data_IF_387613588681
#
_entry.id   IF_387613588681
#
_cell.length_a   1.000
_cell.length_b   1.000
_cell.length_c   1.000
_cell.angle_alpha   90.00
_cell.angle_beta   90.00
_cell.angle_gamma   90.00
#
_symmetry.space_group_name_H-M   'P 1'
#
loop_
_entity.id
_entity.type
_entity.pdbx_description
1 polymer ?
#
# COMPACT_ATOMS: atom_id res chain seq x y z
N UNK A 1 28.34 -1.86 26.45
CA UNK A 1 26.82 -2.43 25.71
C UNK A 1 26.61 -3.55 26.85
N UNK A 2 27.45 -4.77 27.33
CA UNK A 2 27.48 -6.01 27.67
C UNK A 2 26.87 -5.45 29.50
N UNK A 3 27.92 -4.54 29.91
CA UNK A 3 27.69 -4.24 31.43
C UNK A 3 26.09 -3.70 31.95
N UNK A 4 25.55 -2.59 30.53
CA UNK A 4 24.23 -2.44 30.73
C UNK A 4 22.79 -3.48 30.85
N UNK A 5 23.02 -4.46 29.68
CA UNK A 5 22.21 -5.53 28.97
C UNK A 5 22.72 -6.44 30.38
N UNK A 6 23.41 -6.79 31.47
CA UNK A 6 24.16 -7.73 32.37
C UNK A 6 23.31 -7.19 33.52
N UNK A 7 23.03 -6.11 33.78
CA UNK A 7 22.86 -4.87 34.72
C UNK A 7 21.12 -4.65 34.92
N UNK A 8 20.61 -4.64 33.50
CA UNK A 8 19.19 -4.93 33.30
C UNK A 8 18.43 -6.31 33.73
N UNK A 9 19.29 -7.58 32.85
CA UNK A 9 18.83 -8.56 33.22
C UNK A 9 18.75 -9.35 35.04
N UNK A 10 19.17 -8.85 35.39
CA UNK A 10 20.08 -9.23 36.77
C UNK A 10 18.90 -8.02 37.79
N UNK A 11 18.23 -7.20 37.16
CA UNK A 11 17.56 -6.21 38.09
C UNK A 11 16.07 -5.81 37.08
N UNK A 12 15.55 -7.12 36.34
CA UNK A 12 14.92 -6.90 35.65
C UNK A 12 12.92 -7.18 36.39
N UNK A 13 13.09 -7.29 37.52
CA UNK A 13 11.86 -7.61 38.78
C UNK A 13 11.65 -6.34 39.07
N UNK A 14 12.69 -5.46 39.03
CA UNK A 14 12.73 -4.07 39.38
C UNK A 14 12.65 -3.15 38.74
N UNK A 15 12.32 -3.22 37.23
CA UNK A 15 11.56 -2.55 36.59
C UNK A 15 10.53 -2.03 36.65
N UNK A 16 9.88 -1.10 36.87
CA UNK A 16 8.59 -0.54 36.95
C UNK A 16 8.26 -0.18 35.04
N UNK A 17 7.40 -0.42 34.58
CA UNK A 17 6.35 0.14 33.98
C UNK A 17 5.22 1.22 33.96
N UNK A 18 5.38 1.93 32.93
CA UNK A 18 3.54 2.86 33.33
C UNK A 18 2.66 2.25 33.24
N UNK A 19 1.69 2.80 34.57
CA UNK A 19 0.74 2.45 34.71
C UNK A 19 -0.25 2.66 33.25
N UNK A 20 -0.61 1.41 33.00
CA UNK A 20 -2.04 2.02 31.53
C UNK A 20 -2.93 2.80 31.72
N UNK A 21 -3.64 2.31 32.87
CA UNK A 21 -5.19 3.30 33.79
C UNK A 21 -4.89 4.47 34.11
N UNK A 22 -3.41 5.19 34.23
CA UNK A 22 -3.02 6.37 34.66
C UNK A 22 -2.39 6.67 33.48
N UNK A 23 -1.46 6.65 32.67
CA UNK A 23 -0.58 7.02 31.84
C UNK A 23 -0.75 6.27 30.20
N UNK A 24 -1.92 5.86 29.88
CA UNK A 24 -1.96 5.01 28.87
C UNK A 24 -1.00 5.77 27.18
N UNK A 25 -0.63 6.47 26.94
CA UNK A 25 0.29 6.74 26.33
C UNK A 25 1.75 6.51 26.23
N UNK A 26 2.30 6.72 27.90
CA UNK A 26 3.22 6.59 28.12
C UNK A 26 3.51 4.86 28.19
N UNK A 27 2.75 3.92 28.65
CA UNK A 27 2.34 2.62 28.73
C UNK A 27 2.73 2.19 27.39
N UNK A 28 1.51 2.26 26.21
CA UNK A 28 1.78 1.53 25.23
C UNK A 28 3.27 2.20 24.40
N UNK A 29 3.22 2.99 24.80
CA UNK A 29 4.63 3.87 23.92
C UNK A 29 5.66 3.40 24.48
N UNK A 30 5.88 2.91 25.79
CA UNK A 30 7.17 1.77 26.49
C UNK A 30 7.19 0.55 25.87
N UNK A 31 5.53 0.06 26.18
CA UNK A 31 5.92 -1.44 25.56
C UNK A 31 5.98 -1.80 23.91
N UNK A 32 5.28 -1.03 23.56
CA UNK A 32 5.47 -1.56 21.85
C UNK A 32 6.85 -0.47 20.84
N UNK A 33 7.66 -0.28 21.99
CA UNK A 33 8.54 0.97 20.97
C UNK A 33 7.57 1.69 20.31
N UNK A 34 6.47 2.44 20.60
CA UNK A 34 6.31 3.12 19.67
C UNK A 34 6.19 4.66 20.57
N UNK A 35 6.47 5.81 19.26
CA UNK A 35 6.48 7.16 19.50
C UNK A 35 5.94 7.62 20.26
N UNK A 36 5.29 8.49 21.69
CA UNK A 36 4.30 8.70 22.43
C UNK A 36 2.86 9.61 21.12
N UNK A 37 3.92 10.19 20.60
CA UNK A 37 2.68 11.43 19.45
C UNK A 37 2.27 10.18 18.34
N UNK A 38 2.49 9.69 18.36
CA UNK A 38 1.87 8.34 17.06
C UNK A 38 0.68 7.52 18.62
N UNK A 39 0.93 7.02 19.52
CA UNK A 39 0.09 6.25 20.45
C UNK A 39 -0.67 7.02 20.63
N UNK A 40 -1.00 8.49 21.14
CA UNK A 40 -1.69 9.97 21.13
C UNK A 40 -2.58 10.23 20.42
N UNK A 41 -2.04 10.29 19.08
CA UNK A 41 -2.72 10.25 17.57
C UNK A 41 -3.75 8.85 17.45
N UNK A 42 -3.41 7.77 17.58
CA UNK A 42 -4.09 6.65 17.66
C UNK A 42 -5.08 6.38 18.74
N UNK A 43 -4.84 6.54 19.92
CA UNK A 43 -5.85 6.95 21.12
C UNK A 43 -6.43 7.43 20.72
N UNK A 44 -6.67 8.77 19.93
CA UNK A 44 -7.47 9.74 19.61
C UNK A 44 -8.44 9.45 18.68
N UNK A 45 -7.90 8.92 17.51
CA UNK A 45 -8.72 8.12 16.69
C UNK A 45 -9.75 7.27 16.57
N UNK A 46 -8.91 6.05 17.31
CA UNK A 46 -9.61 4.80 17.28
C UNK A 46 -9.92 4.13 18.47
N UNK A 47 -9.51 5.02 19.45
CA UNK A 47 -9.42 4.45 20.67
C UNK A 47 -8.79 3.20 21.23
N UNK A 48 -9.00 2.76 22.52
CA UNK A 48 -7.96 1.84 23.14
C UNK A 48 -7.85 0.50 22.77
N UNK A 49 -8.71 -0.21 22.53
CA UNK A 49 -9.06 -1.49 22.49
C UNK A 49 -8.45 -1.37 20.71
N UNK A 50 -8.86 -0.74 19.63
CA UNK A 50 -8.44 -0.32 18.06
C UNK A 50 -6.49 -0.46 18.16
N UNK A 51 -6.22 0.63 18.63
CA UNK A 51 -4.99 1.10 18.58
C UNK A 51 -3.97 -0.07 19.45
N UNK A 52 -4.66 -0.79 20.55
CA UNK A 52 -3.52 -1.98 21.06
C UNK A 52 -3.68 -3.26 19.79
N UNK A 53 -4.75 -3.36 19.41
CA UNK A 53 -4.63 -4.36 18.20
C UNK A 53 -3.64 -4.19 17.27
N UNK A 54 -4.23 -2.56 17.00
CA UNK A 54 -2.99 -2.66 15.54
C UNK A 54 -1.58 -2.61 15.82
N UNK A 55 -1.17 -1.83 17.24
CA UNK A 55 0.37 -1.73 17.80
C UNK A 55 0.47 -3.25 18.22
N UNK A 56 -0.59 -4.70 18.15
CA UNK A 56 -0.03 -5.90 18.84
C UNK A 56 0.36 -6.57 17.18
N UNK A 57 -0.42 -6.15 16.23
CA UNK A 57 -0.13 -6.63 14.80
C UNK A 57 1.39 -6.13 14.81
N UNK A 58 1.25 -4.42 14.54
CA UNK A 58 3.07 -4.01 14.15
C UNK A 58 4.16 -4.94 15.08
N UNK A 59 4.13 -5.82 16.25
CA UNK A 59 4.83 -6.54 16.42
C UNK A 59 5.01 -7.92 16.13
N UNK A 60 4.19 -8.40 15.35
CA UNK A 60 4.37 -10.02 14.62
C UNK A 60 4.74 -9.86 13.24
N UNK A 61 5.41 -10.85 13.11
CA UNK A 61 6.02 -10.89 11.87
C UNK A 61 4.77 -10.47 10.38
N UNK A 62 4.89 -10.26 9.64
CA UNK A 62 3.95 -10.49 8.73
C UNK A 62 5.02 -11.23 7.13
N UNK A 63 3.40 -12.13 6.90
CA UNK A 63 3.58 -13.35 5.62
C UNK A 63 4.36 -12.13 4.46
N UNK A 64 5.21 -12.90 4.18
CA UNK A 64 5.61 -12.34 2.39
C UNK A 64 4.68 -13.06 1.62
N UNK A 65 3.50 -11.72 0.98
CA UNK A 65 2.49 -11.89 0.00
C UNK A 65 3.13 -11.71 -1.57
N UNK A 66 2.75 -12.61 -2.16
CA UNK A 66 2.62 -12.57 -3.85
C UNK A 66 1.43 -12.30 -4.48
N UNK A 67 1.97 -11.80 -5.55
CA UNK A 67 0.78 -11.93 -7.01
C UNK A 67 1.31 -12.71 -8.10
N UNK A 68 0.79 -13.38 -8.83
CA UNK A 68 1.04 -14.76 -9.93
C UNK A 68 0.86 -13.34 -10.67
N UNK A 69 2.15 -13.24 -11.49
CA UNK A 69 2.17 -13.23 -12.98
C UNK A 69 1.16 -13.63 -14.38
N UNK A 70 -0.37 -13.54 -14.08
CA UNK A 70 -1.33 -14.51 -14.92
C UNK A 70 -0.94 -14.58 -16.11
N UNK A 71 0.22 -13.37 -16.78
CA UNK A 71 0.40 -13.40 -18.25
C UNK A 71 1.21 -14.62 -18.63
N UNK A 72 1.95 -15.05 -17.79
CA UNK A 72 2.97 -16.10 -18.18
C UNK A 72 2.64 -17.65 -17.14
N UNK A 73 1.81 -17.95 -16.57
CA UNK A 73 1.91 -18.78 -15.78
C UNK A 73 0.11 -19.12 -14.83
N UNK A 74 -0.57 -20.22 -14.54
CA UNK A 74 -1.68 -20.00 -14.13
C UNK A 74 -1.50 -20.17 -12.35
N UNK A 75 -1.94 -19.80 -11.54
CA UNK A 75 -1.75 -19.63 -9.53
C UNK A 75 -1.30 -20.55 -9.33
N UNK A 76 -2.61 -22.15 -10.14
CA UNK A 76 -1.96 -23.42 -9.62
C UNK A 76 -0.78 -23.84 -9.70
N UNK A 77 -0.19 -23.91 -11.04
CA UNK A 77 1.22 -23.83 -12.10
C UNK A 77 2.15 -23.29 -10.89
N UNK A 78 2.01 -22.11 -10.98
CA UNK A 78 2.96 -21.14 -9.60
C UNK A 78 3.41 -21.97 -8.45
N UNK A 79 1.76 -22.60 -7.91
CA UNK A 79 1.87 -22.83 -6.73
C UNK A 79 2.31 -24.19 -6.33
N UNK A 80 2.32 -24.94 -7.55
CA UNK A 80 3.43 -26.59 -7.66
C UNK A 80 4.75 -26.40 -8.10
N UNK A 81 5.30 -24.88 -8.75
CA UNK A 81 6.78 -24.65 -9.06
C UNK A 81 7.62 -24.09 -7.87
N UNK A 82 6.68 -23.25 -7.30
CA UNK A 82 7.08 -23.02 -5.72
C UNK A 82 6.89 -24.01 -5.01
N UNK A 83 6.32 -24.68 -4.64
CA UNK A 83 6.91 -26.24 -3.70
C UNK A 83 7.60 -27.13 -4.04
N UNK A 84 8.05 -27.09 -5.29
CA UNK A 84 9.16 -27.66 -5.87
C UNK A 84 10.59 -27.24 -5.70
N UNK A 85 10.24 -25.95 -5.69
CA UNK A 85 11.34 -24.95 -5.47
C UNK A 85 11.58 -25.06 -3.82
N UNK A 86 10.92 -25.75 -2.60
CA UNK A 86 11.09 -26.09 -1.62
C UNK A 86 10.40 -24.53 -0.83
N UNK A 87 9.45 -24.02 -1.73
CA UNK A 87 8.99 -22.93 -0.63
C UNK A 87 7.58 -22.99 0.10
N UNK A 88 7.30 -22.76 0.93
CA UNK A 88 6.20 -23.27 1.69
C UNK A 88 4.81 -22.15 1.02
N UNK A 89 4.25 -22.43 0.33
CA UNK A 89 2.86 -21.72 0.09
C UNK A 89 1.47 -21.86 0.47
N UNK A 90 0.70 -20.62 1.03
CA UNK A 90 -0.20 -21.10 1.61
C UNK A 90 -1.68 -20.12 0.83
N UNK A 91 -2.55 -20.32 0.49
CA UNK A 91 -3.79 -19.40 -0.18
C UNK A 91 -4.19 -18.95 1.40
N UNK A 92 -4.89 -17.51 0.75
CA UNK A 92 -5.20 -16.59 1.85
C UNK A 92 -6.16 -17.26 2.43
N UNK A 93 -7.35 -18.24 2.00
CA UNK A 93 -8.36 -18.90 2.64
C UNK A 93 -7.60 -19.37 3.71
N UNK A 94 -6.52 -20.21 3.61
CA UNK A 94 -5.73 -20.29 4.78
C UNK A 94 -4.84 -20.02 5.24
N UNK A 95 -4.62 -18.89 5.35
CA UNK A 95 -4.64 -17.63 6.25
C UNK A 95 -5.65 -17.24 7.12
N UNK A 96 -7.17 -17.24 6.52
CA UNK A 96 -8.39 -16.41 7.52
C UNK A 96 -8.18 -15.41 7.17
N UNK A 97 -7.98 -15.07 5.65
CA UNK A 97 -8.20 -13.47 5.25
C UNK A 97 -9.39 -13.21 4.85
N UNK A 98 -10.21 -13.61 6.19
CA UNK A 98 -11.95 -12.98 5.86
C UNK A 98 -12.65 -11.77 5.72
N UNK A 99 -12.78 -10.81 5.25
CA UNK A 99 -13.28 -9.28 5.75
C UNK A 99 -12.89 -8.74 4.69
N UNK A 100 -12.09 -8.52 3.79
CA UNK A 100 -11.32 -7.86 2.86
C UNK A 100 -11.95 -7.69 1.79
N UNK A 101 -11.95 -5.92 1.37
CA UNK A 101 -12.65 -5.69 0.19
C UNK A 101 -12.37 -7.60 -1.48
N UNK A 102 -12.52 -7.27 -2.31
CA UNK A 102 -12.87 -7.89 -3.08
C UNK A 102 -11.69 -9.56 -3.04
N UNK A 103 -12.51 -10.48 -1.77
CA UNK A 103 -11.84 -11.64 -1.33
C UNK A 103 -11.61 -12.50 -2.30
N UNK A 104 -12.94 -12.24 -3.34
CA UNK A 104 -13.20 -13.64 -4.26
C UNK A 104 -11.99 -12.95 -5.67
N UNK A 105 -11.57 -11.74 -5.87
CA UNK A 105 -10.72 -11.40 -6.81
C UNK A 105 -9.27 -12.63 -6.38
N UNK A 106 -8.80 -12.50 -5.36
CA UNK A 106 -7.28 -12.82 -4.89
C UNK A 106 -6.80 -14.54 -4.88
N UNK A 107 -7.57 -15.05 -6.41
CA UNK A 107 -7.45 -15.83 -6.06
C UNK A 107 -5.98 -16.57 -6.57
N UNK A 108 -5.18 -15.36 -7.13
CA UNK A 108 -4.03 -15.32 -8.05
C UNK A 108 -3.08 -14.70 -6.87
N UNK A 109 -3.33 -14.73 -5.60
CA UNK A 109 -2.66 -14.35 -4.54
C UNK A 109 -2.26 -15.35 -3.10
N UNK A 110 -0.57 -15.56 -2.95
CA UNK A 110 -0.48 -16.22 -1.87
C UNK A 110 0.73 -15.45 -1.20
N UNK A 111 0.55 -16.30 0.16
CA UNK A 111 1.80 -16.14 1.14
C UNK A 111 2.65 -17.48 1.08
N UNK A 112 4.09 -17.06 0.76
CA UNK A 112 5.34 -17.65 0.57
C UNK A 112 5.95 -17.23 2.51
N UNK A 113 6.49 -18.39 2.35
CA UNK A 113 7.93 -18.81 3.33
C UNK A 113 8.53 -20.04 2.74
N UNK A 114 9.68 -20.52 4.24
CA UNK A 114 10.47 -21.41 3.76
C UNK A 114 11.70 -21.39 2.84
N UNK A 115 12.16 -19.74 2.83
CA UNK A 115 12.77 -19.96 1.67
C UNK A 115 14.07 -18.67 2.37
N UNK A 116 15.80 -18.87 1.56
CA UNK A 116 16.79 -17.98 2.88
C UNK A 116 16.48 -16.94 1.59
N UNK A 117 16.66 -16.70 0.50
CA UNK A 117 16.44 -15.70 -0.36
C UNK A 117 15.58 -15.38 -1.79
N UNK A 118 14.72 -14.60 -1.62
CA UNK A 118 14.19 -14.39 -2.60
C UNK A 118 14.30 -14.36 -4.28
N UNK A 119 15.41 -13.43 -4.00
CA UNK A 119 16.39 -13.21 -5.51
C UNK A 119 16.73 -14.38 -5.77
N UNK A 120 17.29 -15.71 -5.36
CA UNK A 120 17.17 -16.89 -5.89
C UNK A 120 16.50 -17.78 -6.39
N UNK A 121 15.50 -17.07 -6.23
CA UNK A 121 14.46 -18.58 -6.80
C UNK A 121 14.04 -18.04 -8.13
N UNK A 122 14.00 -19.31 -8.53
CA UNK A 122 14.20 -19.19 -10.13
C UNK A 122 12.50 -18.69 -10.33
N UNK A 123 11.89 -18.87 -10.08
CA UNK A 123 10.36 -18.50 -10.23
C UNK A 123 9.97 -17.03 -10.06
N UNK A 124 10.92 -16.37 -9.29
CA UNK A 124 11.14 -14.84 -9.19
C UNK A 124 12.07 -14.24 -10.19
N UNK A 125 13.13 -15.16 -10.80
CA UNK A 125 14.29 -14.71 -11.82
C UNK A 125 13.68 -14.53 -13.16
N UNK A 126 12.25 -15.70 -12.85
CA UNK A 126 11.61 -15.85 -14.31
C UNK A 126 10.37 -14.90 -14.13
N UNK A 127 10.59 -14.14 -13.33
CA UNK A 127 9.35 -12.98 -12.91
C UNK A 127 7.50 -13.57 -13.16
N UNK A 128 7.96 -14.86 -12.67
CA UNK A 128 6.58 -15.80 -12.36
C UNK A 128 5.51 -14.80 -10.98
N UNK A 129 5.66 -14.18 -10.65
CA UNK A 129 5.36 -13.44 -9.27
C UNK A 129 5.77 -12.40 -9.46
N UNK A 130 5.09 -11.48 -8.52
CA UNK A 130 5.57 -10.14 -7.57
C UNK A 130 5.18 -10.38 -6.36
N UNK A 131 6.19 -9.54 -5.81
CA UNK A 131 5.99 -9.53 -4.08
C UNK A 131 5.20 -8.21 -4.20
N UNK A 132 3.97 -8.02 -3.66
CA UNK A 132 3.05 -7.49 -3.32
C UNK A 132 2.05 -7.29 -2.03
N UNK A 133 2.20 -6.08 -1.24
CA UNK A 133 0.94 -6.90 -0.11
C UNK A 133 -0.70 -6.84 -0.53
N UNK A 134 -1.16 -7.69 -0.15
CA UNK A 134 -3.08 -7.97 -0.49
C UNK A 134 -3.37 -6.64 -0.16
N UNK A 135 -2.96 -5.78 0.67
CA UNK A 135 -3.89 -4.46 1.07
C UNK A 135 -3.59 -3.60 -0.54
N UNK A 136 -2.56 -3.62 -1.10
CA UNK A 136 -1.75 -2.98 -2.60
C UNK A 136 -2.12 -3.20 -3.58
N UNK A 137 -2.65 -4.77 -3.61
CA UNK A 137 -3.72 -5.33 -4.47
C UNK A 137 -4.75 -4.97 -4.74
N UNK A 138 -5.73 -4.26 -4.14
CA UNK A 138 -6.58 -3.51 -3.97
C UNK A 138 -6.70 -2.77 -4.41
N UNK A 139 -6.21 -1.92 -5.01
CA UNK A 139 -6.03 -0.38 -5.52
C UNK A 139 -6.19 -1.15 -7.14
N UNK A 140 -5.76 -2.20 -7.58
CA UNK A 140 -6.17 -2.59 -8.95
C UNK A 140 -7.39 -2.83 -9.39
N UNK A 141 -7.90 -3.58 -8.17
CA UNK A 141 -9.08 -4.32 -8.06
C UNK A 141 -10.70 -3.08 -8.33
N UNK A 142 -10.26 -2.28 -7.04
CA UNK A 142 -10.67 -1.15 -7.30
C UNK A 142 -10.76 -0.39 -8.61
N UNK A 143 -10.35 -0.10 -9.10
CA UNK A 143 -9.90 0.45 -10.82
C UNK A 143 -10.44 -0.31 -11.05
N UNK A 144 -10.61 -1.01 -11.40
CA UNK A 144 -11.20 -2.50 -12.29
C UNK A 144 -11.22 -1.50 -13.76
N UNK A 145 -10.24 -1.90 -14.46
CA UNK A 145 -9.99 -1.26 -15.81
C UNK A 145 -10.67 -2.17 -16.75
N UNK A 146 -11.92 -1.44 -17.36
CA UNK A 146 -12.22 -1.94 -18.85
C UNK A 146 -11.43 -2.44 -19.84
N UNK A 147 -11.30 -3.37 -20.67
CA UNK A 147 -10.47 -3.68 -21.93
C UNK A 147 -10.50 -2.22 -22.73
N UNK A 148 -9.13 -2.04 -23.32
CA UNK A 148 -8.90 -0.81 -24.01
C UNK A 148 -9.03 0.45 -23.33
N UNK A 149 -9.12 0.39 -21.79
CA UNK A 149 -8.57 1.69 -21.06
C UNK A 149 -7.59 2.46 -21.50
N UNK A 150 -7.27 3.47 -20.86
CA UNK A 150 -6.03 4.51 -20.49
C UNK A 150 -6.07 4.22 -19.07
N UNK A 151 -4.94 3.76 -19.03
CA UNK A 151 -4.63 4.22 -17.53
C UNK A 151 -3.52 5.11 -16.95
N UNK A 152 -3.48 6.27 -15.69
CA UNK A 152 -2.18 6.70 -15.87
C UNK A 152 -2.50 6.66 -13.94
N UNK A 153 -1.00 6.18 -13.81
CA UNK A 153 -0.66 5.79 -12.65
C UNK A 153 0.71 7.37 -11.64
N UNK A 154 0.02 8.26 -11.36
CA UNK A 154 1.17 9.57 -10.97
C UNK A 154 1.89 9.49 -10.34
N UNK A 155 2.33 8.54 -9.20
CA UNK A 155 3.05 8.21 -8.16
C UNK A 155 3.60 6.80 -8.41
N UNK A 156 3.90 6.07 -9.63
CA UNK A 156 3.98 4.60 -9.92
C UNK A 156 5.16 3.48 -9.46
N UNK A 157 6.15 4.10 -9.09
CA UNK A 157 6.99 3.83 -8.73
C UNK A 157 7.08 2.87 -7.13
N UNK A 158 7.52 1.37 -7.29
CA UNK A 158 8.20 0.98 -8.38
C UNK A 158 7.76 0.11 -8.96
N UNK A 159 6.47 0.40 -9.75
CA UNK A 159 5.55 0.13 -10.36
C UNK A 159 4.49 -1.22 -10.24
N UNK A 160 4.13 -1.92 -8.97
CA UNK A 160 3.78 -3.01 -8.71
C UNK A 160 2.06 -2.27 -8.77
N UNK A 161 1.62 -1.77 -8.76
CA UNK A 161 0.15 -0.84 -9.38
C UNK A 161 -0.15 -1.55 -10.65
N UNK A 162 0.94 -0.58 -11.28
CA UNK A 162 0.80 -0.21 -12.91
C UNK A 162 1.31 -1.83 -13.68
N UNK A 163 1.61 -2.14 -13.07
CA UNK A 163 2.21 -3.32 -13.88
C UNK A 163 0.53 -4.44 -13.79
N UNK A 164 0.00 -4.26 -12.34
CA UNK A 164 -1.32 -4.91 -12.16
C UNK A 164 -2.20 -4.57 -12.96
N UNK A 165 -2.71 -3.26 -13.34
CA UNK A 165 -3.59 -2.68 -14.12
C UNK A 165 -3.38 -3.32 -15.52
N UNK A 166 -2.28 -2.62 -15.90
CA UNK A 166 -1.54 -3.55 -17.46
C UNK A 166 -2.02 -4.97 -17.37
N UNK A 167 -1.28 -6.15 -16.52
CA UNK A 167 -2.10 -7.09 -16.42
C UNK A 167 -3.60 -7.52 -16.77
N UNK A 168 -4.30 -6.49 -15.94
CA UNK A 168 -6.27 -6.96 -16.25
C UNK A 168 -6.20 -6.85 -17.18
N UNK A 169 -5.95 -5.18 -18.18
CA UNK A 169 -6.14 -5.00 -19.62
C UNK A 169 -5.74 -6.06 -20.78
N UNK A 170 -5.14 -6.65 -20.39
CA UNK A 170 -4.95 -8.39 -20.79
C UNK A 170 -4.55 -8.10 -22.46
N UNK A 171 -3.10 -6.72 -22.25
CA UNK A 171 -2.71 -7.11 -23.80
C UNK A 171 -3.31 -5.61 -24.54
N UNK A 172 -5.14 -5.25 -24.51
CA UNK A 172 -5.43 -3.94 -24.75
C UNK A 172 -5.31 -2.61 -23.79
N UNK A 173 -5.81 -1.40 -24.47
CA UNK A 173 -5.55 -0.48 -23.38
C UNK A 173 -3.80 -0.21 -23.54
N UNK A 174 -3.68 1.03 -22.22
CA UNK A 174 -2.05 1.38 -22.04
C UNK A 174 -2.14 1.74 -20.38
N UNK A 175 -1.13 1.53 -20.15
CA UNK A 175 -0.97 2.24 -18.85
C UNK A 175 0.36 3.09 -19.07
N UNK A 176 0.28 4.73 -18.67
CA UNK A 176 1.06 5.67 -18.66
C UNK A 176 1.36 5.78 -16.91
N UNK A 177 2.87 4.94 -16.43
CA UNK A 177 3.15 4.88 -15.17
C UNK A 177 4.48 6.66 -15.23
N UNK A 178 4.00 7.33 -13.84
CA UNK A 178 4.74 8.61 -13.95
C UNK A 178 5.42 8.43 -12.51
N UNK A 179 6.27 9.03 -12.15
CA UNK A 179 7.01 9.34 -11.16
C UNK A 179 8.16 10.96 -10.93
N UNK A 180 8.06 11.37 -10.14
CA UNK A 180 8.71 12.42 -9.62
C UNK A 180 10.09 12.50 -10.98
N UNK A 181 11.22 11.36 -10.21
CA UNK A 181 12.50 11.34 -10.78
C UNK A 181 13.19 10.20 -11.50
N UNK A 182 13.72 10.04 -12.74
CA UNK A 182 14.58 9.38 -13.55
C UNK A 182 14.98 8.07 -12.79
N UNK A 183 15.36 8.32 -11.40
CA UNK A 183 15.30 6.88 -10.18
C UNK A 183 14.52 6.08 -10.37
N UNK A 184 13.01 6.74 -10.10
CA UNK A 184 12.27 5.82 -9.75
C UNK A 184 11.64 5.51 -11.32
N UNK A 185 11.91 6.15 -11.96
CA UNK A 185 10.74 5.47 -13.40
C UNK A 185 12.13 4.77 -13.60
N UNK A 186 13.35 4.77 -13.38
CA UNK A 186 14.14 3.57 -13.79
C UNK A 186 13.86 2.19 -13.19
N UNK A 187 12.84 2.45 -12.14
CA UNK A 187 12.51 1.18 -11.27
C UNK A 187 11.01 0.66 -11.47
N UNK A 188 10.81 1.46 -12.46
CA UNK A 188 9.81 1.13 -13.31
C UNK A 188 10.03 0.47 -14.50
N UNK A 189 10.74 0.95 -15.13
CA UNK A 189 11.38 0.03 -16.58
C UNK A 189 11.98 -1.05 -16.64
N UNK A 190 13.10 -1.42 -15.17
CA UNK A 190 13.52 -3.14 -14.77
C UNK A 190 12.06 -4.18 -14.26
N UNK A 191 11.44 -3.12 -13.72
CA UNK A 191 9.94 -3.89 -13.38
C UNK A 191 9.00 -4.55 -14.88
N UNK A 192 9.20 -3.52 -15.76
CA UNK A 192 8.58 -3.93 -16.71
C UNK A 192 9.49 -4.73 -17.94
N UNK A 193 10.28 -4.45 -17.84
CA UNK A 193 12.02 -5.76 -18.36
C UNK A 193 11.63 -6.75 -17.81
N UNK A 194 11.71 -7.10 -16.67
CA UNK A 194 11.51 -8.60 -15.55
C UNK A 194 10.48 -9.11 -16.04
N UNK A 195 9.14 -8.29 -15.94
CA UNK A 195 7.87 -8.89 -16.76
C UNK A 195 7.64 -9.22 -18.19
N UNK A 196 8.35 -8.38 -18.72
CA UNK A 196 8.16 -8.80 -20.34
C UNK A 196 6.51 -7.87 -20.50
N UNK A 197 6.29 -6.59 -19.73
CA UNK A 197 4.52 -5.98 -20.21
C UNK A 197 4.41 -4.84 -21.14
N UNK A 198 4.09 -5.34 -22.00
CA UNK A 198 4.24 -4.96 -23.64
C UNK A 198 3.26 -3.12 -23.18
N UNK A 199 2.21 -3.40 -22.68
CA UNK A 199 1.08 -2.04 -22.58
C UNK A 199 1.33 -0.97 -21.65
N UNK A 200 2.77 -0.87 -21.22
CA UNK A 200 3.23 0.09 -20.53
C UNK A 200 4.06 1.02 -20.55
N UNK A 201 4.17 2.70 -20.23
CA UNK A 201 5.22 3.53 -20.56
C UNK A 201 4.99 4.13 -19.33
N UNK A 202 6.55 4.81 -19.00
CA UNK A 202 7.04 5.40 -18.19
C UNK A 202 7.30 6.91 -18.44
N UNK A 203 6.87 8.00 -17.32
CA UNK A 203 7.08 9.29 -17.75
C UNK A 203 7.66 9.88 -16.84
N UNK A 204 9.26 10.77 -16.53
CA UNK A 204 9.44 11.64 -15.53
C UNK A 204 8.14 12.85 -15.16
N UNK A 205 7.75 13.07 -14.56
CA UNK A 205 6.66 14.10 -14.12
C UNK A 205 6.58 13.81 -12.80
N UNK A 206 6.57 15.45 -12.22
CA UNK A 206 6.05 16.07 -10.77
C UNK A 206 4.60 16.18 -10.99
N UNK A 207 3.90 15.57 -9.88
CA UNK A 207 2.19 15.16 -9.95
C UNK A 207 1.74 16.68 -9.27
N UNK A 208 2.63 17.15 -8.98
CA UNK A 208 1.88 19.07 -8.74
C UNK A 208 2.13 20.08 -9.76
N UNK A 209 2.68 19.09 -10.62
CA UNK A 209 2.53 20.30 -12.02
C UNK A 209 1.39 19.56 -13.17
N UNK A 210 0.44 20.77 -13.67
CA UNK A 210 0.05 20.31 -14.43
C UNK A 210 0.84 19.66 -16.27
N UNK A 211 -0.06 18.64 -16.47
CA UNK A 211 -0.20 18.36 -18.13
C UNK A 211 -1.02 18.55 -18.85
N UNK A 212 -1.00 19.29 -19.62
CA UNK A 212 -2.36 19.99 -20.71
C UNK A 212 -2.68 18.88 -21.29
N UNK A 213 -1.46 18.17 -21.61
CA UNK A 213 -1.80 16.74 -22.63
C UNK A 213 -2.41 15.86 -21.97
N UNK A 214 -2.29 15.72 -21.25
CA UNK A 214 -3.15 14.66 -20.22
C UNK A 214 -4.48 14.47 -19.69
N UNK A 215 -5.01 16.07 -20.03
CA UNK A 215 -6.23 16.19 -19.59
C UNK A 215 -7.53 15.56 -20.64
N UNK A 216 -8.79 15.06 -19.80
CA UNK A 216 -9.69 14.17 -20.03
C UNK A 216 -9.22 12.91 -20.85
N UNK A 217 -8.26 12.77 -20.84
CA UNK A 217 -7.41 11.61 -21.48
C UNK A 217 -7.27 10.35 -20.29
N UNK A 218 -7.67 10.10 -19.29
CA UNK A 218 -7.87 9.08 -18.31
C UNK A 218 -8.63 8.52 -18.27
N UNK A 219 -8.96 7.12 -18.91
CA UNK A 219 -10.33 6.13 -18.49
C UNK A 219 -10.08 5.85 -17.14
N UNK A 220 -8.82 5.47 -16.37
CA UNK A 220 -8.56 5.44 -15.02
C UNK A 220 -7.42 6.07 -14.73
N UNK A 221 -7.30 6.66 -13.47
CA UNK A 221 -6.47 7.67 -12.77
C UNK A 221 -6.08 7.14 -11.32
N UNK A 222 -4.80 6.48 -11.13
CA UNK A 222 -4.46 6.03 -9.89
C UNK A 222 -3.51 6.90 -9.11
N UNK A 223 -3.93 7.41 -7.78
CA UNK A 223 -2.98 8.07 -6.84
C UNK A 223 -2.96 7.60 -5.95
N UNK A 224 -1.64 6.67 -6.07
CA UNK A 224 -0.93 6.30 -4.79
C UNK A 224 -0.21 6.76 -4.66
N UNK A 225 -0.89 8.09 -3.34
CA UNK A 225 0.60 9.29 -3.47
C UNK A 225 1.44 9.11 -2.07
N UNK A 226 2.31 9.56 -2.57
CA UNK A 226 3.36 9.67 -1.08
C UNK A 226 2.88 10.14 0.50
N UNK A 227 3.02 9.41 1.66
CA UNK A 227 2.33 9.25 3.00
C UNK A 227 3.36 9.10 3.93
N UNK A 228 2.80 9.28 5.05
CA UNK A 228 3.59 8.83 6.08
C UNK A 228 3.76 7.30 6.16
N UNK A 229 3.37 6.48 5.66
CA UNK A 229 3.91 5.19 5.37
C UNK A 229 3.72 4.45 7.70
N UNK A 230 2.53 5.05 7.71
CA UNK A 230 2.79 4.44 9.61
C UNK A 230 1.62 3.21 9.36
N UNK A 231 1.03 2.63 8.11
CA UNK A 231 0.26 1.88 8.00
C UNK A 231 1.28 0.44 7.66
N UNK A 232 2.60 0.64 7.45
CA UNK A 232 3.66 -0.66 6.90
C UNK A 232 4.80 -0.75 7.63
N UNK A 233 4.47 -0.22 9.38
CA UNK A 233 5.46 -0.62 10.03
C UNK A 233 6.43 -1.83 10.40
N UNK A 234 5.16 -2.64 10.08
CA UNK A 234 6.04 -4.41 10.10
C UNK A 234 7.30 -4.31 9.29
N UNK A 235 7.03 -3.82 8.06
CA UNK A 235 8.31 -3.72 6.75
C UNK A 235 8.98 -2.74 7.07
N UNK A 236 8.94 -1.47 7.51
CA UNK A 236 9.66 -0.68 7.61
C UNK A 236 9.24 -0.05 8.96
N UNK A 237 10.23 -0.62 9.89
CA UNK A 237 9.81 -0.03 10.71
C UNK A 237 10.31 0.94 11.57
N UNK A 238 11.17 1.83 11.08
CA UNK A 238 12.27 2.82 11.24
C UNK A 238 11.20 4.15 10.72
N UNK A 239 10.61 4.08 10.00
CA UNK A 239 9.60 5.19 9.82
C UNK A 239 8.74 5.58 11.58
N UNK A 240 8.60 4.77 12.17
CA UNK A 240 8.02 5.03 13.20
C UNK A 240 9.48 6.50 14.20
N UNK A 241 10.24 6.00 13.85
CA UNK A 241 11.51 7.19 14.57
C UNK A 241 11.75 8.50 13.37
N UNK A 242 11.55 8.43 12.21
CA UNK A 242 12.01 8.86 11.26
C UNK A 242 10.90 10.13 11.11
N UNK A 243 9.53 9.42 11.03
CA UNK A 243 8.30 10.43 10.87
C UNK A 243 8.17 11.58 12.10
N UNK A 244 7.44 12.55 11.78
CA UNK A 244 7.00 13.79 12.92
C UNK A 244 5.77 13.77 12.53
N UNK A 245 5.08 14.26 13.58
CA UNK A 245 3.65 15.33 13.15
C UNK A 245 3.68 16.44 11.73
N UNK A 246 4.43 17.19 12.18
CA UNK A 246 4.92 18.25 11.08
C UNK A 246 5.17 17.70 9.76
N UNK A 247 6.30 16.72 9.57
CA UNK A 247 5.73 15.75 8.65
C UNK A 247 4.45 15.46 7.46
N UNK A 248 3.91 14.67 8.89
CA UNK A 248 2.74 13.93 8.48
C UNK A 248 1.69 15.70 7.93
N UNK A 249 1.90 16.35 8.51
CA UNK A 249 0.97 17.53 7.65
C UNK A 249 1.56 18.26 6.27
N UNK A 250 2.65 17.88 5.98
CA UNK A 250 3.30 18.16 5.10
C UNK A 250 3.00 17.11 3.95
N UNK A 251 2.75 16.12 4.10
CA UNK A 251 2.13 14.88 3.19
C UNK A 251 0.47 15.21 2.93
N UNK A 252 0.03 15.65 4.02
CA UNK A 252 -1.29 15.84 4.01
C UNK A 252 -1.75 17.34 2.73
N UNK A 253 -0.84 18.17 2.65
CA UNK A 253 -0.55 19.43 2.30
C UNK A 253 0.01 19.04 0.38
N UNK A 254 0.65 18.19 0.49
CA UNK A 254 1.02 17.77 -0.82
C UNK A 254 -0.15 16.47 -1.62
N UNK A 255 -0.74 15.65 -0.77
CA UNK A 255 -1.20 14.82 -1.47
C UNK A 255 -2.83 15.71 -1.87
N UNK A 256 -3.03 16.50 -1.03
CA UNK A 256 -4.30 17.68 -2.09
C UNK A 256 -3.33 18.52 -3.22
N UNK A 257 -2.39 18.58 -2.63
CA UNK A 257 -1.85 19.38 -4.45
C UNK A 257 -2.19 18.34 -5.56
N UNK A 258 -1.67 17.37 -5.17
CA UNK A 258 -1.35 16.47 -5.91
C UNK A 258 -2.71 15.87 -6.84
N UNK A 259 -3.76 15.83 -6.07
CA UNK A 259 -4.96 15.74 -5.65
C UNK A 259 -5.77 16.81 -6.71
N UNK A 260 -6.01 17.90 -6.71
CA UNK A 260 -6.27 19.19 -7.17
C UNK A 260 -5.75 19.13 -8.93
N UNK A 261 -4.88 18.75 -8.57
CA UNK A 261 -3.72 18.39 -10.12
C UNK A 261 -4.26 17.21 -11.22
N UNK A 262 -4.17 16.93 -10.44
CA UNK A 262 -3.94 15.38 -11.40
C UNK A 262 -5.45 15.07 -11.57
N UNK A 263 -7.01 15.56 -11.08
CA UNK A 263 -8.17 15.38 -11.34
C UNK A 263 -9.06 15.38 -12.21
N UNK A 264 -8.01 17.11 -13.18
CA UNK A 264 -8.53 17.22 -14.66
C UNK A 264 -7.92 16.00 -15.32
N UNK A 265 -6.75 14.73 -15.08
CA UNK A 265 -6.72 13.81 -16.30
C UNK A 265 -8.07 12.97 -16.69
N UNK A 266 -8.52 12.82 -15.30
CA UNK A 266 -9.87 11.59 -15.62
C UNK A 266 -10.71 11.89 -16.60
N UNK A 267 -11.09 11.70 -17.41
CA UNK A 267 -12.33 11.23 -18.72
C UNK A 267 -13.77 11.92 -17.99
N UNK A 268 -14.66 12.44 -18.36
CA UNK A 268 -16.02 12.16 -18.16
C UNK A 268 -16.93 10.70 -17.98
N UNK A 269 -17.11 10.31 -17.05
CA UNK A 269 -17.69 8.79 -16.19
C UNK A 269 -16.42 7.76 -15.96
N UNK A 270 -14.97 8.29 -16.07
CA UNK A 270 -14.07 7.94 -16.21
C UNK A 270 -13.68 8.07 -14.18
N UNK A 271 -12.72 6.92 -13.62
CA UNK A 271 -12.67 6.48 -12.10
C UNK A 271 -11.14 6.79 -11.93
N UNK A 272 -11.17 7.55 -10.50
CA UNK A 272 -10.06 8.17 -9.68
C UNK A 272 -9.89 7.23 -8.77
N UNK A 273 -9.02 6.66 -8.50
CA UNK A 273 -8.62 5.32 -7.49
C UNK A 273 -7.38 6.18 -5.73
N UNK A 274 -8.22 7.00 -5.25
CA UNK A 274 -6.78 7.66 -4.00
C UNK A 274 -6.30 6.61 -3.25
N UNK A 275 -5.14 6.37 -2.82
CA UNK A 275 -5.02 5.33 -2.01
C UNK A 275 -3.27 5.72 -1.27
N UNK A 276 -3.43 4.98 -0.04
CA UNK A 276 -2.07 5.50 0.68
C UNK A 276 -1.64 4.57 1.50
N UNK A 277 -0.78 4.43 2.32
CA UNK A 277 -0.06 2.98 2.99
C UNK A 277 0.36 3.39 4.48
N UNK A 278 -0.94 4.35 4.98
CA UNK A 278 -1.13 4.94 6.27
C UNK A 278 -2.38 4.63 6.63
N UNK A 279 -3.02 4.77 8.38
CA UNK A 279 -3.75 4.86 8.88
C UNK A 279 -4.24 6.14 9.49
N UNK A 280 -3.81 6.91 9.26
CA UNK A 280 -3.82 8.85 9.64
C UNK A 280 -5.06 9.06 8.93
N UNK A 281 -6.17 9.59 9.56
CA UNK A 281 -7.16 10.04 8.96
C UNK A 281 -6.74 11.17 7.83
N UNK A 282 -6.45 12.27 8.39
CA UNK A 282 -5.42 13.52 7.87
C UNK A 282 -5.56 13.25 6.36
N UNK A 283 -4.60 11.84 6.21
CA UNK A 283 -3.87 11.33 4.95
C UNK A 283 -5.09 10.60 4.36
N UNK A 284 -6.08 10.49 4.69
CA UNK A 284 -7.23 9.33 4.08
C UNK A 284 -8.21 10.14 4.36
N UNK A 285 -9.49 9.85 5.11
CA UNK A 285 -10.86 10.21 5.06
C UNK A 285 -11.10 11.94 4.82
N UNK A 286 -10.00 12.44 5.37
CA UNK A 286 -10.24 13.97 5.81
C UNK A 286 -9.71 14.47 3.96
N UNK A 287 -9.00 13.93 4.03
CA UNK A 287 -8.39 14.63 2.27
C UNK A 287 -9.71 13.86 1.05
N UNK A 288 -10.41 13.15 1.29
CA UNK A 288 -11.46 12.58 0.35
C UNK A 288 -12.65 13.52 1.07
N UNK A 289 -12.93 13.68 1.86
CA UNK A 289 -13.87 14.75 2.32
C UNK A 289 -13.58 16.63 1.76
N UNK A 290 -12.51 16.91 2.06
CA UNK A 290 -11.75 18.04 1.77
C UNK A 290 -11.68 17.89 -0.12
N UNK A 291 -11.29 16.88 -0.65
CA UNK A 291 -11.30 16.90 -2.45
C UNK A 291 -12.85 16.94 -2.94
N UNK A 292 -13.88 16.25 -2.37
CA UNK A 292 -15.06 16.03 -2.72
C UNK A 292 -15.66 17.48 -2.74
N UNK A 293 -15.54 18.16 -1.19
CA UNK A 293 -15.95 19.52 -1.17
C UNK A 293 -15.22 20.76 -2.47
N UNK A 294 -14.33 20.39 -2.77
CA UNK A 294 -13.57 21.35 -3.73
C UNK A 294 -13.77 21.00 -4.84
N UNK A 295 -14.07 19.53 -5.16
CA UNK A 295 -14.38 18.99 -6.85
C UNK A 295 -15.68 18.40 -6.96
N UNK A 296 -16.93 19.40 -7.17
CA UNK A 296 -18.38 18.93 -7.03
C UNK A 296 -18.97 17.55 -8.08
N UNK A 297 -17.21 17.76 -9.55
CA UNK A 297 -17.56 17.55 -10.64
C UNK A 297 -17.10 15.26 -10.20
N UNK A 298 -16.94 15.32 -9.05
CA UNK A 298 -16.78 14.05 -8.51
C UNK A 298 -17.91 13.67 -7.66
N UNK A 299 -17.89 12.49 -7.75
CA UNK A 299 -18.65 11.23 -6.40
C UNK A 299 -17.89 10.33 -5.96
N UNK A 300 -18.14 9.63 -4.38
CA UNK A 300 -17.29 8.60 -4.14
C UNK A 300 -18.26 7.70 -4.05
N UNK A 301 -17.48 6.68 -4.85
CA UNK A 301 -18.39 5.08 -5.22
C UNK A 301 -18.36 4.29 -3.61
N UNK A 302 -17.00 4.24 -3.60
CA UNK A 302 -16.44 3.49 -2.24
C UNK A 302 -15.49 3.76 -1.76
N UNK A 303 -15.07 3.91 -0.56
CA UNK A 303 -13.60 3.84 0.10
C UNK A 303 -13.43 2.80 1.45
N UNK A 304 -12.34 2.55 1.83
CA UNK A 304 -11.98 1.43 2.89
C UNK A 304 -10.89 1.84 3.80
N UNK A 305 -10.78 1.80 4.94
CA UNK A 305 -9.66 1.99 5.87
C UNK A 305 -9.41 0.20 6.12
N UNK A 306 -8.04 -0.15 5.68
CA UNK A 306 -7.65 -1.41 6.35
C UNK A 306 -6.74 -1.05 7.81
N UNK A 307 -6.85 -2.04 9.01
CA UNK A 307 -6.07 -1.71 9.99
C UNK A 307 -5.59 -3.22 10.37
N UNK A 308 -4.41 -2.73 10.41
CA UNK A 308 -2.95 -3.80 10.74
C UNK A 308 -3.88 -4.45 12.24
N UNK A 309 -4.08 -5.77 11.94
CA UNK A 309 -4.53 -6.56 13.21
C UNK A 309 -6.09 -7.00 13.46
N UNK A 310 -6.84 -6.52 12.73
CA UNK A 310 -8.36 -6.70 12.44
C UNK A 310 -8.51 -7.16 11.01
N UNK A 311 -8.10 -6.74 10.11
CA UNK A 311 -7.97 -7.31 8.50
C UNK A 311 -6.49 -8.25 8.36
N UNK A 312 -6.79 -8.43 7.18
CA UNK A 312 -4.66 -9.23 6.93
C UNK A 312 -3.91 -8.22 6.02
N UNK A 313 -2.92 -8.02 5.84
CA UNK A 313 -2.18 -7.19 5.21
C UNK A 313 -1.54 -5.72 5.85
N UNK A 314 -0.58 -4.78 5.22
CA UNK A 314 -0.48 -3.74 6.28
C UNK A 314 -1.32 -2.34 6.07
N UNK A 315 -1.52 -1.52 6.93
CA UNK A 315 -2.48 -0.86 7.21
C UNK A 315 -2.00 0.19 5.72
N UNK A 316 -3.32 0.37 5.13
CA UNK A 316 -3.91 0.77 3.95
C UNK A 316 -5.20 1.60 3.58
N UNK A 317 -5.27 2.28 2.94
CA UNK A 317 -6.45 3.30 2.45
C UNK A 317 -6.34 3.15 0.90
N UNK A 318 -7.72 3.37 0.67
CA UNK A 318 -8.16 3.73 -0.45
C UNK A 318 -9.74 4.44 -0.87
N UNK A 319 -9.54 5.32 -2.13
CA UNK A 319 -11.16 5.62 -2.54
C UNK A 319 -11.35 5.86 -3.39
N UNK A 320 -12.19 5.50 -4.10
CA UNK A 320 -12.82 5.08 -5.67
C UNK A 320 -14.06 6.27 -5.63
N UNK A 321 -13.69 6.82 -7.08
CA UNK A 321 -14.28 8.28 -6.98
C UNK A 321 -14.53 8.46 -9.04
N UNK A 322 -15.76 8.73 -8.92
CA UNK A 322 -15.82 8.82 -10.43
C UNK A 322 -16.29 10.50 -10.87
N UNK A 323 -15.93 10.76 -11.67
CA UNK A 323 -16.21 12.07 -12.37
C UNK A 323 -17.35 11.67 -12.95
N UNK A 324 -18.67 12.97 -12.47
CA UNK A 324 -19.72 12.95 -13.35
C UNK A 324 -19.45 13.81 -14.20
N UNK A 325 -19.20 15.22 -14.77
CA UNK A 325 -19.36 15.87 -15.28
C UNK A 325 -18.27 16.77 -16.33
#
# INVERSE_FOLDING_TARGET
>A
MNGVLRNIARNSGSIRYPDEEKEPVLALSVRYSMPEWIVDEWLNAYGMEQTKAILDAFSKEAPITIRTNVTKITPDALKEQLKAEGVTVQTLEELSYAGLPYTDAYHYAFAISGFDHLMALPSFQDGLFYVQDISSMMVAEAAAPEKGAHVIDVCAAPGGKSIHLAEMLDGTGSVESRDLTGYKTGLIEENISRYQIKNMTTKVWDATVPDESAEDTADVLVADLPCSGLGVLRKKTDIRYKMSRGQQEELEELQRRILDTVCSYVKKDGIMVYSTCTINPGENQENVAWFLGKHPEFELLDMEQIYPGTQVGDGFFYARLRRIS
#
